data_IF_031338982930
#
_entry.id   IF_031338982930
#
_cell.length_a   1.000
_cell.length_b   1.000
_cell.length_c   1.000
_cell.angle_alpha   90.00
_cell.angle_beta   90.00
_cell.angle_gamma   90.00
#
_symmetry.space_group_name_H-M   'P 1'
#
loop_
_entity.id
_entity.type
_entity.pdbx_description
1 polymer ?
#
# COMPACT_ATOMS: atom_id res chain seq x y z
N UNK A 1 64.42 11.01 -25.45
CA UNK A 1 64.06 11.13 -24.02
C UNK A 1 62.76 11.65 -24.19
N UNK A 2 61.58 10.79 -24.58
CA UNK A 2 60.35 11.44 -24.57
C UNK A 2 59.01 10.90 -22.67
N UNK A 3 58.55 12.45 -22.51
CA UNK A 3 58.70 12.09 -21.02
C UNK A 3 57.07 11.63 -21.04
N UNK A 4 57.28 10.71 -20.69
CA UNK A 4 55.44 9.80 -20.11
C UNK A 4 54.50 10.89 -19.72
N UNK A 5 53.45 10.69 -20.73
CA UNK A 5 52.14 11.23 -20.49
C UNK A 5 51.48 10.74 -18.91
N UNK A 6 51.66 11.24 -17.71
CA UNK A 6 51.13 10.46 -16.51
C UNK A 6 49.49 11.04 -16.75
N UNK A 7 48.97 9.84 -17.31
CA UNK A 7 46.94 9.84 -17.43
C UNK A 7 46.79 9.93 -16.09
N UNK A 8 46.34 11.07 -15.37
CA UNK A 8 45.74 11.26 -14.12
C UNK A 8 44.75 10.77 -14.47
N UNK A 9 44.17 9.27 -13.59
CA UNK A 9 43.38 9.05 -12.70
C UNK A 9 42.67 9.08 -12.10
N UNK A 10 41.93 10.53 -12.15
CA UNK A 10 41.44 11.44 -10.90
C UNK A 10 40.10 10.01 -10.80
N UNK A 11 40.71 9.42 -9.92
CA UNK A 11 39.28 8.46 -8.83
C UNK A 11 38.35 9.51 -8.86
N UNK A 12 37.08 9.68 -9.63
CA UNK A 12 36.40 10.26 -9.26
C UNK A 12 35.99 10.03 -7.63
N UNK A 13 36.25 10.80 -6.42
CA UNK A 13 36.04 10.88 -5.06
C UNK A 13 34.42 10.68 -4.94
N UNK A 14 33.95 9.86 -5.01
CA UNK A 14 32.37 9.27 -4.34
C UNK A 14 32.12 10.57 -3.52
N UNK A 15 31.72 11.76 -4.16
CA UNK A 15 31.00 12.61 -3.02
C UNK A 15 30.03 12.30 -2.11
N UNK A 16 30.53 12.05 -0.66
CA UNK A 16 29.59 11.57 0.04
C UNK A 16 27.88 12.18 -0.09
N UNK A 17 27.16 10.50 -0.21
CA UNK A 17 25.82 10.98 -0.30
C UNK A 17 25.25 11.86 0.48
N UNK A 18 24.68 12.60 0.12
CA UNK A 18 23.64 13.55 1.29
C UNK A 18 23.09 13.06 2.04
N UNK A 19 23.00 12.94 3.35
CA UNK A 19 22.69 12.03 4.82
C UNK A 19 21.37 11.57 4.30
N UNK A 20 20.48 13.38 4.23
CA UNK A 20 19.40 13.60 3.73
C UNK A 20 18.61 11.94 3.03
N UNK A 21 19.11 11.76 2.34
CA UNK A 21 18.16 10.34 1.51
C UNK A 21 18.30 8.93 1.90
N UNK A 22 19.15 8.88 2.89
CA UNK A 22 19.17 7.88 3.87
C UNK A 22 18.09 8.13 5.10
N UNK A 23 18.23 8.94 5.51
CA UNK A 23 16.75 9.21 6.97
C UNK A 23 15.94 8.98 6.23
N UNK A 24 15.12 9.78 4.95
CA UNK A 24 13.80 10.00 4.04
C UNK A 24 13.40 8.61 4.19
N UNK A 25 14.48 7.84 3.39
CA UNK A 25 14.56 6.37 2.44
C UNK A 25 13.86 5.85 4.28
N UNK A 26 14.96 5.67 5.00
CA UNK A 26 14.47 5.45 5.89
C UNK A 26 12.68 5.45 7.03
N UNK A 27 12.48 6.18 7.25
CA UNK A 27 11.53 6.90 7.50
C UNK A 27 10.50 6.23 6.36
N UNK A 28 10.28 6.52 5.23
CA UNK A 28 9.55 5.80 4.58
C UNK A 28 9.21 4.48 4.72
N UNK A 29 10.93 3.92 5.02
CA UNK A 29 10.16 2.12 4.74
C UNK A 29 9.74 2.20 6.04
N UNK A 30 9.85 2.50 7.23
CA UNK A 30 9.29 2.26 8.92
C UNK A 30 8.02 3.09 8.39
N UNK A 31 7.47 3.78 8.09
CA UNK A 31 5.97 4.42 7.29
C UNK A 31 5.44 3.04 6.56
N UNK A 32 5.98 2.52 5.67
CA UNK A 32 5.41 1.92 5.14
C UNK A 32 5.10 0.35 5.68
N UNK A 33 5.94 -0.05 6.19
CA UNK A 33 6.03 -0.97 6.94
C UNK A 33 5.12 -1.20 8.17
N UNK A 34 5.00 0.07 9.27
CA UNK A 34 3.89 0.36 9.92
C UNK A 34 2.56 0.15 9.06
N UNK A 35 2.69 0.55 8.66
CA UNK A 35 1.09 0.77 7.69
C UNK A 35 0.46 -0.72 7.70
N UNK A 36 1.79 -1.18 6.94
CA UNK A 36 1.38 -2.92 6.34
C UNK A 36 1.04 -3.43 7.48
N UNK A 37 1.92 -3.47 8.68
CA UNK A 37 1.92 -4.57 9.79
C UNK A 37 0.84 -4.27 10.86
N UNK A 38 0.92 -2.92 11.26
CA UNK A 38 -0.38 -2.61 12.33
C UNK A 38 -1.76 -2.30 11.63
N UNK A 39 -1.66 -1.68 10.35
CA UNK A 39 -2.90 -1.19 9.84
C UNK A 39 -3.70 -2.23 8.93
N UNK A 40 -3.06 -2.61 8.07
CA UNK A 40 -3.50 -3.47 6.84
C UNK A 40 -3.45 -5.17 7.31
N UNK A 41 -2.52 -5.94 7.51
CA UNK A 41 -2.63 -6.89 8.22
C UNK A 41 -3.87 -7.10 9.29
N UNK A 42 -4.02 -6.72 10.04
CA UNK A 42 -4.99 -6.33 11.43
C UNK A 42 -6.24 -6.50 10.75
N UNK A 43 -6.20 -5.64 9.98
CA UNK A 43 -7.91 -5.43 9.03
C UNK A 43 -8.02 -6.38 8.11
N UNK A 44 -7.17 -6.54 7.34
CA UNK A 44 -7.73 -8.15 6.42
C UNK A 44 -7.97 -9.31 7.15
N UNK A 45 -7.02 -9.21 8.10
CA UNK A 45 -7.59 -10.49 9.19
C UNK A 45 -9.03 -10.46 9.59
N UNK A 46 -9.30 -9.45 10.03
CA UNK A 46 -10.30 -9.50 10.91
C UNK A 46 -11.40 -9.60 9.73
N UNK A 47 -11.51 -8.43 8.88
CA UNK A 47 -12.64 -8.80 7.77
C UNK A 47 -12.38 -9.99 7.12
N UNK A 48 -11.37 -10.87 6.71
CA UNK A 48 -11.58 -12.59 6.62
C UNK A 48 -12.41 -13.38 7.61
N UNK A 49 -11.59 -13.12 8.87
CA UNK A 49 -12.17 -13.72 10.08
C UNK A 49 -13.94 -13.54 9.88
N UNK A 50 -14.49 -12.20 9.45
CA UNK A 50 -15.61 -12.22 10.21
C UNK A 50 -16.57 -12.68 8.78
N UNK A 51 -16.04 -12.79 7.50
CA UNK A 51 -16.80 -13.18 6.50
C UNK A 51 -16.74 -15.04 6.73
N UNK A 52 -15.25 -15.44 7.12
CA UNK A 52 -15.24 -17.01 7.53
C UNK A 52 -16.91 -17.41 8.82
N UNK A 53 -16.75 -16.55 10.11
CA UNK A 53 -17.32 -16.71 10.91
C UNK A 53 -19.09 -16.38 10.49
N UNK A 54 -19.53 -15.93 9.80
CA UNK A 54 -20.94 -14.94 9.40
C UNK A 54 -21.14 -15.91 8.21
N UNK A 55 -20.83 -17.14 8.05
CA UNK A 55 -21.09 -17.37 6.83
C UNK A 55 -21.74 -16.87 5.58
N UNK A 56 -20.87 -15.99 5.27
CA UNK A 56 -20.93 -15.02 3.96
C UNK A 56 -21.67 -13.90 4.14
N UNK A 57 -22.73 -13.11 5.23
CA UNK A 57 -23.50 -12.20 5.73
C UNK A 57 -21.75 -10.72 5.13
N UNK A 58 -20.87 -11.02 5.69
CA UNK A 58 -20.25 -9.93 4.91
C UNK A 58 -19.71 -9.90 3.67
N UNK A 59 -19.64 -9.48 2.71
CA UNK A 59 -18.95 -9.86 1.66
C UNK A 59 -17.66 -9.40 1.02
N UNK A 60 -16.55 -10.10 1.55
CA UNK A 60 -15.52 -9.94 1.33
C UNK A 60 -14.66 -10.32 0.80
N UNK A 61 -14.11 -9.43 -0.62
CA UNK A 61 -13.78 -9.81 -2.05
C UNK A 61 -12.37 -10.30 -2.08
N UNK A 62 -11.79 -11.26 -1.31
CA UNK A 62 -10.71 -11.76 -1.28
C UNK A 62 -9.45 -11.88 -2.31
N UNK A 63 -9.64 -12.08 -3.45
CA UNK A 63 -9.19 -12.37 -4.62
C UNK A 63 -8.86 -10.82 -5.20
N UNK A 64 -10.01 -9.86 -5.11
CA UNK A 64 -9.73 -8.65 -5.52
C UNK A 64 -8.57 -7.89 -4.65
N UNK A 65 -9.01 -7.55 -3.40
CA UNK A 65 -8.06 -7.27 -2.54
C UNK A 65 -6.35 -7.59 -2.72
N UNK A 66 -6.23 -9.26 -2.40
CA UNK A 66 -5.57 -9.75 -3.32
C UNK A 66 -4.58 -9.71 -4.41
N UNK A 67 -5.30 -9.12 -5.12
CA UNK A 67 -4.60 -8.45 -6.46
C UNK A 67 -3.46 -7.22 -6.46
N UNK A 68 -4.97 -6.58 -5.99
CA UNK A 68 -4.55 -5.03 -5.88
C UNK A 68 -3.61 -4.47 -4.63
N UNK A 69 -3.48 -5.89 -3.48
CA UNK A 69 -2.33 -5.50 -2.62
C UNK A 69 -1.15 -5.98 -3.33
N UNK A 70 -0.83 -6.70 -4.33
CA UNK A 70 -0.09 -7.50 -4.70
C UNK A 70 0.68 -6.39 -6.02
N UNK A 71 -0.18 -5.69 -6.77
CA UNK A 71 0.27 -4.66 -7.61
C UNK A 71 0.87 -3.47 -6.63
N UNK A 72 0.04 -3.07 -5.42
CA UNK A 72 0.18 -2.00 -4.49
C UNK A 72 1.79 -1.83 -4.33
N UNK A 73 2.03 -3.39 -3.52
CA UNK A 73 3.31 -3.98 -3.13
C UNK A 73 4.13 -3.46 -3.89
N UNK A 74 4.31 -4.12 -5.14
CA UNK A 74 5.22 -3.51 -6.29
C UNK A 74 5.50 -2.19 -6.52
N UNK A 75 4.41 -1.66 -6.25
CA UNK A 75 4.69 -0.20 -6.88
C UNK A 75 5.52 0.52 -5.82
N UNK A 76 4.98 0.17 -4.41
CA UNK A 76 5.79 0.80 -3.47
C UNK A 76 6.72 0.28 -3.60
N UNK A 77 7.37 -1.08 -3.59
CA UNK A 77 8.80 -1.07 -3.84
C UNK A 77 9.59 -0.46 -4.76
N UNK A 78 8.86 -0.32 -6.05
CA UNK A 78 9.89 0.50 -7.11
C UNK A 78 9.79 1.67 -6.90
N UNK A 79 9.18 2.25 -6.03
CA UNK A 79 9.17 4.08 -5.72
C UNK A 79 10.23 4.02 -4.27
N UNK A 80 10.60 3.04 -3.47
CA UNK A 80 11.66 3.27 -2.42
C UNK A 80 12.75 2.57 -3.24
N UNK A 81 13.18 1.57 -4.26
CA UNK A 81 14.28 1.52 -5.21
C UNK A 81 14.64 2.41 -5.73
N UNK A 82 13.48 3.12 -6.55
CA UNK A 82 13.72 4.70 -7.13
C UNK A 82 14.40 5.61 -5.91
N UNK A 83 13.74 5.67 -5.05
CA UNK A 83 14.47 7.03 -3.67
C UNK A 83 15.76 6.22 -3.57
N UNK A 84 16.32 5.12 -3.32
CA UNK A 84 17.57 4.67 -2.96
C UNK A 84 18.24 4.82 -4.23
N UNK A 85 17.84 4.73 -5.38
CA UNK A 85 18.97 4.88 -6.99
C UNK A 85 19.13 6.48 -7.25
N UNK A 86 18.79 7.75 -6.70
CA UNK A 86 18.63 8.69 -6.72
C UNK A 86 19.75 9.14 -6.00
N UNK A 87 20.85 10.40 -6.05
CA UNK A 87 21.34 11.29 -5.78
C UNK A 87 20.92 12.51 -5.45
N UNK A 88 19.85 13.24 -5.72
CA UNK A 88 18.72 14.19 -5.30
C UNK A 88 18.28 13.83 -3.95
N UNK A 89 18.69 14.76 -3.15
CA UNK A 89 17.51 14.46 -1.49
C UNK A 89 15.80 14.91 -2.62
N UNK A 90 15.62 15.46 -3.02
CA UNK A 90 14.46 16.27 -3.31
C UNK A 90 13.62 15.26 -4.25
N UNK A 91 14.53 14.65 -4.63
CA UNK A 91 13.68 12.74 -5.91
C UNK A 91 13.27 12.20 -5.00
N UNK A 92 14.56 11.80 -3.90
CA UNK A 92 14.22 10.88 -3.55
C UNK A 92 13.41 10.82 -2.40
N UNK A 93 12.49 12.11 -1.60
CA UNK A 93 11.97 12.45 -0.80
C UNK A 93 10.62 12.48 -1.77
N UNK A 94 10.23 12.82 -3.02
CA UNK A 94 9.03 12.84 -3.45
C UNK A 94 8.86 11.27 -4.00
N UNK A 95 9.85 10.42 -4.11
CA UNK A 95 9.26 9.26 -3.85
C UNK A 95 8.87 8.78 -3.37
N UNK A 96 9.53 8.87 -1.78
CA UNK A 96 8.98 7.99 -0.67
C UNK A 96 7.87 8.56 -0.28
N UNK A 97 7.73 9.86 -0.43
CA UNK A 97 5.86 10.24 -0.20
C UNK A 97 4.81 9.65 -1.00
N UNK A 98 5.46 9.67 -2.23
CA UNK A 98 4.49 8.86 -3.15
C UNK A 98 4.36 7.19 -2.79
N UNK A 99 5.04 6.21 -2.55
CA UNK A 99 5.28 5.32 -2.42
C UNK A 99 4.66 5.26 -0.65
N UNK A 100 4.44 6.05 0.27
CA UNK A 100 3.62 6.50 1.41
C UNK A 100 2.18 6.66 1.07
N UNK A 101 1.51 7.32 0.52
CA UNK A 101 0.26 7.88 -0.35
C UNK A 101 -0.13 6.53 -0.64
N UNK A 102 0.74 5.96 -1.52
CA UNK A 102 0.39 4.52 -2.45
C UNK A 102 -0.16 2.77 -1.17
N UNK A 103 0.80 3.01 -0.12
CA UNK A 103 0.82 2.32 0.83
C UNK A 103 -0.85 2.65 1.40
N UNK A 104 -1.37 3.52 1.81
CA UNK A 104 -2.30 3.92 2.23
C UNK A 104 -3.54 3.62 1.25
N UNK A 105 -3.17 4.19 -0.03
CA UNK A 105 -4.73 4.18 -0.70
C UNK A 105 -4.82 2.60 -0.81
N UNK A 106 -4.15 1.66 -0.87
CA UNK A 106 -4.00 0.37 -1.16
C UNK A 106 -4.77 -0.34 0.64
N UNK A 107 -4.14 0.35 1.64
CA UNK A 107 -4.98 -0.04 2.76
C UNK A 107 -6.31 0.06 3.19
N UNK A 108 -6.77 1.57 2.29
CA UNK A 108 -8.30 2.00 2.34
C UNK A 108 -9.01 0.81 1.38
N UNK A 109 -8.31 0.21 0.41
CA UNK A 109 -9.00 -0.14 -0.38
C UNK A 109 -10.19 -1.38 -0.16
N UNK A 110 -9.19 -2.39 0.64
CA UNK A 110 -10.41 -3.25 1.35
C UNK A 110 -11.89 -2.97 2.30
N UNK A 111 -11.87 -1.77 2.28
CA UNK A 111 -12.71 -1.19 3.80
C UNK A 111 -13.66 -0.57 2.27
N UNK A 112 -13.38 0.07 1.60
CA UNK A 112 -14.52 0.84 0.59
C UNK A 112 -15.24 -0.17 -0.26
N UNK A 113 -14.29 -1.71 -0.52
CA UNK A 113 -14.95 -2.87 -1.13
C UNK A 113 -16.40 -3.56 -0.14
N UNK A 114 -15.93 -3.68 1.41
CA UNK A 114 -16.50 -4.14 2.27
C UNK A 114 -18.02 -3.63 1.78
N UNK A 115 -17.88 -1.89 2.29
CA UNK A 115 -18.46 -0.90 2.60
C UNK A 115 -20.02 -1.01 1.11
N UNK A 116 -19.08 -0.87 -0.19
CA UNK A 116 -19.93 -1.39 -1.12
C UNK A 116 -20.99 -2.55 -1.22
N UNK A 117 -19.85 -3.47 -0.97
CA UNK A 117 -20.66 -4.98 -1.06
C UNK A 117 -21.74 -5.22 -0.16
N UNK A 118 -21.62 -4.50 1.40
CA UNK A 118 -22.63 -4.64 2.49
C UNK A 118 -24.16 -3.61 1.85
N UNK A 119 -23.79 -2.66 1.46
CA UNK A 119 -24.67 -1.43 0.71
C UNK A 119 -25.75 -2.85 -0.51
N UNK A 120 -25.11 -3.13 -1.19
CA UNK A 120 -25.37 -3.89 -2.15
C UNK A 120 -26.32 -5.13 -1.61
N UNK A 121 -26.13 -5.94 -0.58
CA UNK A 121 -26.48 -6.80 0.49
C UNK A 121 -27.43 -6.19 0.88
N UNK A 122 -27.66 -4.92 1.74
CA UNK A 122 -29.02 -4.30 2.67
C UNK A 122 -30.08 -4.33 1.19
N UNK A 123 -29.68 -3.54 0.33
CA UNK A 123 -30.74 -3.37 -0.53
C UNK A 123 -31.07 -4.65 -1.05
N UNK A 124 -30.81 -5.57 -1.19
CA UNK A 124 -31.51 -7.06 -1.46
C UNK A 124 -32.39 -7.52 -0.71
N UNK A 125 -31.76 -7.74 0.55
CA UNK A 125 -32.25 -7.92 1.88
C UNK A 125 -33.11 -7.50 1.83
N UNK A 126 -33.15 -6.01 2.41
CA UNK A 126 -34.63 -5.41 2.83
C UNK A 126 -35.88 -5.34 2.32
N UNK A 127 -35.76 -5.22 1.17
CA UNK A 127 -37.31 -5.82 0.19
C UNK A 127 -38.00 -7.47 0.67
N UNK A 128 -37.45 -8.39 1.30
CA UNK A 128 -37.24 -9.78 2.06
C UNK A 128 -38.32 -9.45 3.33
N UNK A 129 -37.54 -8.62 3.95
CA UNK A 129 -37.78 -8.31 5.06
C UNK A 129 -39.40 -7.82 5.24
N UNK A 130 -38.98 -6.47 4.54
CA UNK A 130 -40.42 -5.73 4.06
C UNK A 130 -41.86 -6.38 4.14
N UNK A 131 -41.38 -7.21 3.05
CA UNK A 131 -42.69 -8.55 2.60
C UNK A 131 -43.10 -9.55 3.48
N UNK A 132 -41.88 -10.07 4.37
CA UNK A 132 -42.27 -10.71 5.35
C UNK A 132 -42.72 -10.00 6.77
N UNK A 133 -42.76 -8.84 7.11
CA UNK A 133 -43.03 -8.07 8.04
C UNK A 133 -44.41 -7.64 7.64
N UNK A 134 -45.02 -7.18 6.12
CA UNK A 134 -46.14 -7.24 6.00
C UNK A 134 -46.85 -8.51 6.26
N UNK A 135 -46.43 -9.46 5.76
CA UNK A 135 -46.98 -10.95 6.17
C UNK A 135 -47.53 -11.15 7.47
N UNK A 136 -46.76 -10.67 8.09
CA UNK A 136 -46.89 -10.82 9.89
C UNK A 136 -48.21 -10.06 9.80
N UNK A 137 -47.47 -8.57 9.94
CA UNK A 137 -48.44 -7.40 10.55
C UNK A 137 -49.98 -6.83 9.69
N UNK A 138 -50.01 -7.91 8.17
CA UNK A 138 -51.34 -7.59 7.83
C UNK A 138 -50.96 -6.10 6.68
#
# INVERSE_FOLDING_TARGET
MTTAWSGSRRTRVRRPRPRGVWVASGIGVVLVLGTALGAFLPLVGFLGGVTATTAGLVPFPFVRVALVSLLGALVVLALLVLAFTRRHTATATFAVVLAVLVSIAVTVFPVVLVAVGSADRAGDVWPIVTELWNRFTG
#
